data_IF_779915180209
#
_entry.id   IF_779915180209
#
_cell.length_a   1.000
_cell.length_b   1.000
_cell.length_c   1.000
_cell.angle_alpha   90.00
_cell.angle_beta   90.00
_cell.angle_gamma   90.00
#
_symmetry.space_group_name_H-M   'P 1'
#
loop_
_entity.id
_entity.type
_entity.pdbx_description
1 polymer ?
#
# COMPACT_ATOMS: atom_id res chain seq x y z
N UNK A 1 30.81 -52.27 17.11
CA UNK A 1 30.91 -51.61 15.71
C UNK A 1 29.48 -50.41 15.42
N UNK A 2 29.53 -49.76 15.34
CA UNK A 2 28.97 -48.52 14.52
C UNK A 2 27.78 -48.47 13.73
N UNK A 3 27.20 -47.75 14.27
CA UNK A 3 26.91 -46.06 14.40
C UNK A 3 25.86 -45.64 15.05
N UNK A 4 26.37 -44.56 15.62
CA UNK A 4 25.72 -43.70 16.82
C UNK A 4 25.66 -42.10 15.55
N UNK A 5 24.57 -41.23 16.00
CA UNK A 5 23.87 -40.22 15.69
C UNK A 5 24.11 -39.38 14.46
N UNK A 6 23.30 -38.46 14.18
CA UNK A 6 23.74 -37.16 13.48
C UNK A 6 22.16 -37.13 13.26
N UNK A 7 20.71 -36.85 13.85
CA UNK A 7 20.37 -35.46 13.92
C UNK A 7 20.66 -34.49 12.93
N UNK A 8 18.84 -34.20 11.66
CA UNK A 8 18.50 -33.31 11.36
C UNK A 8 17.16 -33.88 11.13
N UNK A 9 16.56 -33.66 12.42
CA UNK A 9 15.33 -32.55 12.59
C UNK A 9 14.56 -31.71 10.84
N UNK A 10 13.68 -33.13 10.22
CA UNK A 10 13.12 -32.25 9.50
C UNK A 10 11.75 -31.83 9.51
N UNK A 11 12.10 -30.84 10.08
CA UNK A 11 11.27 -29.38 10.70
C UNK A 11 12.33 -28.58 9.12
N UNK A 12 11.59 -29.71 7.97
CA UNK A 12 11.00 -28.34 7.01
C UNK A 12 10.26 -27.90 7.43
N UNK A 13 10.34 -26.50 8.34
CA UNK A 13 9.65 -25.42 7.99
C UNK A 13 10.09 -24.94 6.53
N UNK A 14 8.93 -25.36 5.80
CA UNK A 14 8.86 -24.41 4.74
C UNK A 14 8.70 -23.15 5.32
N UNK A 15 9.88 -22.57 4.86
CA UNK A 15 9.16 -21.01 5.56
C UNK A 15 8.82 -20.89 3.91
N UNK A 16 7.30 -21.02 4.05
CA UNK A 16 6.10 -20.22 3.28
C UNK A 16 6.46 -18.97 4.05
N UNK A 17 6.95 -18.27 2.84
CA UNK A 17 6.51 -16.62 3.18
C UNK A 17 5.47 -16.17 2.50
N UNK A 18 4.50 -16.78 3.41
CA UNK A 18 3.12 -16.47 3.95
C UNK A 18 3.01 -14.84 4.94
N UNK A 19 3.67 -13.86 3.77
CA UNK A 19 3.46 -12.86 4.43
C UNK A 19 2.30 -12.84 5.70
N UNK A 20 2.56 -12.79 6.97
CA UNK A 20 1.17 -12.83 7.89
C UNK A 20 1.08 -11.44 7.23
N UNK A 21 -0.76 -11.58 8.14
CA UNK A 21 -0.94 -10.05 8.05
C UNK A 21 -0.49 -9.14 8.91
N UNK A 22 0.15 -9.63 10.21
CA UNK A 22 0.92 -8.60 10.87
C UNK A 22 2.45 -8.08 10.33
N UNK A 23 2.67 -9.08 9.88
CA UNK A 23 4.30 -8.64 8.78
C UNK A 23 3.46 -7.28 8.08
N UNK A 24 2.81 -7.87 7.22
CA UNK A 24 1.97 -6.64 6.35
C UNK A 24 1.76 -5.03 7.08
N UNK A 25 1.09 -5.28 8.41
CA UNK A 25 0.66 -4.74 9.43
C UNK A 25 1.77 -3.44 9.81
N UNK A 26 3.54 -4.66 10.55
CA UNK A 26 4.12 -3.75 10.36
C UNK A 26 4.69 -3.05 9.35
N UNK A 27 4.90 -3.40 8.21
CA UNK A 27 5.18 -2.69 7.05
C UNK A 27 4.92 -1.27 6.83
N UNK A 28 3.17 -1.37 6.59
CA UNK A 28 2.71 -0.37 6.62
C UNK A 28 2.52 0.64 7.66
N UNK A 29 2.87 0.12 8.75
CA UNK A 29 3.49 0.94 10.22
C UNK A 29 4.76 1.94 10.17
N UNK A 30 5.82 1.51 9.95
CA UNK A 30 7.06 1.56 9.49
C UNK A 30 7.20 2.43 8.18
N UNK A 31 6.17 2.68 7.12
CA UNK A 31 6.55 3.21 6.09
C UNK A 31 5.63 4.67 6.23
N UNK A 32 4.19 4.41 7.35
CA UNK A 32 4.43 5.81 8.16
C UNK A 32 5.11 6.56 8.38
N UNK A 33 5.29 5.58 9.32
CA UNK A 33 6.70 6.99 10.18
C UNK A 33 7.66 7.14 9.69
N UNK A 34 8.08 6.59 8.67
CA UNK A 34 9.42 7.39 8.04
C UNK A 34 8.92 8.44 6.75
N UNK A 35 7.69 8.11 6.34
CA UNK A 35 7.57 9.32 5.50
C UNK A 35 6.44 10.68 6.28
N UNK A 36 5.83 10.57 7.89
CA UNK A 36 5.70 11.47 8.61
C UNK A 36 7.37 12.24 8.80
N UNK A 37 8.17 11.54 8.87
CA UNK A 37 9.32 12.61 9.02
C UNK A 37 9.42 13.14 7.91
N UNK A 38 9.95 12.27 6.65
CA UNK A 38 10.30 12.29 5.33
C UNK A 38 9.53 13.56 4.98
N UNK A 39 8.27 14.08 5.04
CA UNK A 39 7.40 15.15 4.28
C UNK A 39 7.35 15.72 5.37
N UNK A 40 7.83 15.68 6.89
CA UNK A 40 7.27 16.81 7.58
C UNK A 40 5.70 17.18 7.81
N UNK A 41 5.04 16.18 7.03
CA UNK A 41 3.20 16.24 7.67
C UNK A 41 2.96 16.48 9.19
N UNK A 42 1.86 17.00 9.43
CA UNK A 42 1.20 16.78 10.51
C UNK A 42 0.15 15.40 10.52
N UNK A 43 0.55 14.43 11.76
CA UNK A 43 -0.12 13.23 11.70
C UNK A 43 -1.78 13.52 11.72
N UNK A 44 -1.88 15.20 12.62
CA UNK A 44 -3.36 15.16 11.93
C UNK A 44 -4.23 15.29 11.00
N UNK A 45 -3.18 15.58 9.49
CA UNK A 45 -3.83 16.07 8.32
C UNK A 45 -4.11 14.33 7.63
N UNK A 46 -2.69 13.24 8.58
CA UNK A 46 -3.40 12.23 7.28
C UNK A 46 -4.43 11.24 8.31
N UNK A 47 -4.57 11.21 9.57
CA UNK A 47 -5.91 10.98 10.06
C UNK A 47 -7.10 11.65 9.83
N UNK A 48 -7.13 13.00 9.38
CA UNK A 48 -8.11 13.52 8.27
C UNK A 48 -7.95 12.71 6.77
N UNK A 49 -7.22 12.41 6.21
CA UNK A 49 -7.13 11.87 5.15
C UNK A 49 -7.79 10.10 5.39
N UNK A 50 -7.44 10.12 6.17
CA UNK A 50 -7.67 8.33 6.82
C UNK A 50 -9.01 8.12 6.79
N UNK A 51 -9.76 8.92 7.10
CA UNK A 51 -11.25 9.30 7.77
C UNK A 51 -11.70 9.88 6.48
N UNK A 52 -11.13 10.56 4.95
CA UNK A 52 -12.06 10.80 3.74
C UNK A 52 -11.60 12.26 3.62
N UNK A 53 -11.17 13.37 4.27
CA UNK A 53 -11.03 14.59 4.95
C UNK A 53 -9.41 14.63 4.11
N UNK A 54 -9.91 14.79 2.74
CA UNK A 54 -8.41 15.14 1.88
C UNK A 54 -7.90 16.40 1.96
N UNK A 55 -7.06 17.28 2.31
CA UNK A 55 -6.34 18.50 2.88
C UNK A 55 -5.21 18.63 1.43
N UNK A 56 -5.72 19.49 1.02
CA UNK A 56 -4.51 20.36 -0.38
C UNK A 56 -3.53 20.71 -0.01
N UNK A 57 -2.68 19.69 0.58
CA UNK A 57 -1.44 20.52 1.41
C UNK A 57 -0.07 19.61 0.90
N UNK A 58 0.50 20.34 0.11
CA UNK A 58 1.79 19.95 0.14
C UNK A 58 2.71 18.64 0.60
N UNK A 59 2.78 18.48 2.08
CA UNK A 59 3.22 17.58 2.73
C UNK A 59 2.63 16.22 2.78
N UNK A 60 0.66 16.64 2.74
CA UNK A 60 0.32 15.18 2.75
C UNK A 60 0.04 14.69 1.29
N UNK A 61 0.48 15.44 0.53
CA UNK A 61 0.48 14.98 -0.98
C UNK A 61 1.82 14.22 -1.31
N UNK A 62 3.27 14.82 -0.83
CA UNK A 62 4.26 14.19 -0.53
C UNK A 62 4.84 13.50 0.61
N UNK A 63 3.76 12.98 1.48
CA UNK A 63 3.48 12.01 2.33
C UNK A 63 2.60 10.16 1.07
N UNK A 64 1.59 10.98 0.52
CA UNK A 64 1.57 10.19 -0.18
C UNK A 64 1.94 9.46 -1.08
N UNK A 65 2.98 10.39 -1.92
CA UNK A 65 4.15 9.72 -2.17
C UNK A 65 5.33 8.91 -1.98
N UNK A 66 5.55 9.41 -0.53
CA UNK A 66 6.87 8.37 0.10
C UNK A 66 5.97 7.48 0.25
N UNK A 67 4.94 7.01 0.39
CA UNK A 67 4.50 5.59 1.24
C UNK A 67 4.35 4.58 0.23
N UNK A 68 3.77 5.34 -1.23
CA UNK A 68 3.64 4.58 -2.22
C UNK A 68 4.61 3.99 -3.28
N UNK A 69 5.66 4.66 -2.97
CA UNK A 69 7.84 5.24 -3.64
C UNK A 69 7.67 3.43 -2.66
N UNK A 70 7.67 3.71 -1.26
CA UNK A 70 8.25 2.74 -0.32
C UNK A 70 7.56 1.15 -0.52
N UNK A 71 5.84 1.11 -0.65
CA UNK A 71 5.65 0.18 -1.21
C UNK A 71 5.58 -0.70 -2.07
N UNK A 72 6.49 0.22 -3.11
CA UNK A 72 6.54 -0.31 -4.63
C UNK A 72 5.47 -0.75 -5.76
N UNK A 73 5.05 0.67 -5.50
CA UNK A 73 3.50 1.00 -5.97
C UNK A 73 3.76 1.70 -7.41
N UNK A 74 4.40 3.05 -7.07
CA UNK A 74 4.65 3.92 -7.63
C UNK A 74 6.60 3.57 -8.09
N UNK A 75 6.87 4.80 -8.52
CA UNK A 75 8.24 5.25 -9.20
C UNK A 75 8.56 6.74 -8.78
N UNK A 76 9.52 7.26 -8.41
CA UNK A 76 10.33 8.01 -7.54
C UNK A 76 9.36 9.30 -8.40
N UNK A 77 9.32 9.25 -10.04
CA UNK A 77 8.63 9.94 -11.09
C UNK A 77 7.27 10.19 -10.82
N UNK A 78 6.43 9.18 -9.93
CA UNK A 78 5.14 9.12 -9.89
C UNK A 78 4.66 8.33 -10.89
N UNK A 79 5.19 7.35 -11.40
CA UNK A 79 4.79 6.11 -12.75
C UNK A 79 3.95 5.14 -11.48
N UNK A 80 3.20 4.62 -11.86
CA UNK A 80 2.70 3.66 -11.39
C UNK A 80 2.94 2.23 -11.81
N UNK A 81 3.08 1.65 -11.18
CA UNK A 81 3.72 -0.04 -11.11
C UNK A 81 2.88 -0.61 -11.42
N UNK A 82 1.90 -0.69 -12.89
CA UNK A 82 0.46 -1.86 -12.44
C UNK A 82 0.15 -3.39 -12.44
N UNK A 83 1.55 -3.97 -12.75
CA UNK A 83 1.40 -5.51 -12.37
C UNK A 83 1.99 -5.15 -10.80
N UNK A 84 3.18 -4.65 -10.36
CA UNK A 84 3.15 -4.89 -9.04
C UNK A 84 1.90 -4.77 -7.85
N UNK A 85 1.03 -3.31 -8.44
CA UNK A 85 -0.21 -2.86 -7.95
C UNK A 85 -1.30 -4.51 -8.00
N UNK A 86 -1.65 -4.97 -9.22
CA UNK A 86 -2.21 -6.05 -9.64
C UNK A 86 -1.93 -7.08 -8.60
N UNK A 87 -0.69 -7.68 -8.78
CA UNK A 87 -0.20 -8.42 -7.98
C UNK A 87 -0.73 -8.78 -6.36
N UNK A 88 -0.56 -7.30 -5.73
CA UNK A 88 -0.49 -7.40 -4.55
C UNK A 88 -2.47 -7.60 -4.07
N UNK A 89 -2.85 -7.26 -5.25
CA UNK A 89 -4.71 -7.70 -4.62
C UNK A 89 -5.15 -9.25 -3.95
N UNK A 90 -5.48 -9.34 -3.19
CA UNK A 90 -6.36 -10.46 -2.38
C UNK A 90 -7.23 -11.37 -3.45
N UNK A 91 -6.86 -12.79 -3.15
CA UNK A 91 -7.42 -13.07 -4.21
C UNK A 91 -9.40 -13.60 -4.21
N UNK A 92 -9.51 -13.14 -3.58
CA UNK A 92 -10.74 -14.05 -2.82
C UNK A 92 -11.73 -13.28 -3.86
N UNK A 93 -12.79 -12.01 -3.17
CA UNK A 93 -13.70 -11.64 -3.71
C UNK A 93 -14.01 -10.00 -4.09
N UNK A 94 -13.19 -9.02 -3.54
CA UNK A 94 -12.60 -7.92 -4.11
C UNK A 94 -11.72 -7.78 -5.30
N UNK A 95 -11.53 -8.37 -6.06
CA UNK A 95 -10.30 -8.05 -6.84
C UNK A 95 -10.48 -8.15 -7.84
N UNK A 96 -11.90 -8.28 -8.68
CA UNK A 96 -12.36 -7.25 -9.79
C UNK A 96 -12.98 -6.41 -9.72
N UNK A 97 -13.49 -5.92 -8.16
CA UNK A 97 -13.44 -4.16 -7.46
C UNK A 97 -12.68 -3.76 -7.53
N UNK A 98 -11.45 -3.98 -6.97
CA UNK A 98 -10.09 -3.78 -7.00
C UNK A 98 -9.62 -3.10 -8.56
N UNK A 99 -9.52 -4.16 -8.90
CA UNK A 99 -8.75 -3.92 -10.44
C UNK A 99 -10.10 -3.05 -11.37
N UNK A 100 -11.07 -2.60 -11.34
CA UNK A 100 -11.77 -1.51 -11.99
C UNK A 100 -11.88 -0.42 -11.05
N UNK A 101 -11.54 -0.42 -9.88
CA UNK A 101 -10.84 1.15 -9.26
C UNK A 101 -9.59 1.19 -9.86
N UNK A 102 -8.78 0.75 -9.93
CA UNK A 102 -7.31 0.35 -10.67
C UNK A 102 -6.67 0.98 -11.55
N UNK A 103 -8.15 0.37 -12.32
CA UNK A 103 -8.16 0.78 -13.99
C UNK A 103 -8.84 2.05 -14.28
N UNK A 104 -9.77 2.80 -13.38
CA UNK A 104 -10.35 3.95 -13.30
C UNK A 104 -9.46 5.02 -12.84
N UNK A 105 -8.29 4.84 -12.29
CA UNK A 105 -7.43 5.94 -11.11
C UNK A 105 -6.11 6.05 -12.06
N UNK A 106 -5.97 4.97 -12.81
CA UNK A 106 -4.44 4.75 -13.54
C UNK A 106 -3.75 5.79 -13.67
N UNK A 107 -4.61 6.20 -15.02
CA UNK A 107 -4.12 7.38 -15.48
C UNK A 107 -3.92 9.15 -15.05
N UNK A 108 -4.76 9.38 -13.58
CA UNK A 108 -4.74 10.41 -12.62
C UNK A 108 -3.19 10.84 -12.91
N UNK A 109 -2.83 12.16 -13.15
CA UNK A 109 -1.46 13.25 -13.47
C UNK A 109 -1.65 14.51 -12.52
N UNK A 110 -0.66 15.06 -11.72
CA UNK A 110 -0.57 15.99 -11.10
C UNK A 110 0.62 17.25 -11.80
N UNK A 111 0.78 18.05 -11.06
CA UNK A 111 2.07 18.85 -11.43
C UNK A 111 3.00 18.14 -11.17
N UNK A 112 3.14 17.28 -10.40
CA UNK A 112 4.38 16.90 -10.04
C UNK A 112 3.68 15.08 -9.36
N UNK A 113 5.22 14.40 -9.02
CA UNK A 113 5.14 12.93 -8.46
C UNK A 113 4.35 13.18 -6.81
N UNK A 114 4.10 14.49 -6.27
CA UNK A 114 3.62 14.03 -5.05
C UNK A 114 2.17 14.00 -5.25
N UNK A 115 1.47 15.28 -6.12
CA UNK A 115 0.50 15.39 -6.85
C UNK A 115 -0.71 14.15 -7.97
N UNK A 116 0.52 14.20 -8.19
CA UNK A 116 -0.02 12.40 -8.91
C UNK A 116 -0.11 11.51 -7.68
N UNK A 117 0.94 10.92 -7.12
CA UNK A 117 0.42 10.06 -6.26
C UNK A 117 -0.88 10.37 -5.51
N UNK A 118 -0.89 11.71 -4.60
CA UNK A 118 -2.10 12.50 -3.99
C UNK A 118 -3.36 11.67 -4.98
N UNK A 119 -3.43 12.05 -6.24
CA UNK A 119 -4.59 12.21 -7.00
C UNK A 119 -4.94 10.43 -7.23
N UNK A 120 -3.94 9.80 -7.32
CA UNK A 120 -4.49 7.91 -6.89
C UNK A 120 -4.85 7.67 -6.61
N UNK A 121 -3.88 7.83 -4.92
CA UNK A 121 -4.89 7.60 -3.88
C UNK A 121 -6.24 7.93 -2.97
N UNK A 122 -6.17 9.24 -3.34
CA UNK A 122 -7.53 9.96 -3.24
C UNK A 122 -9.21 9.14 -4.10
N UNK A 123 -8.77 9.13 -5.41
CA UNK A 123 -9.34 8.59 -6.24
C UNK A 123 -9.63 6.92 -6.09
N UNK A 124 -8.75 6.02 -5.50
CA UNK A 124 -8.67 5.23 -4.63
C UNK A 124 -9.88 4.70 -3.68
N UNK A 125 -9.78 5.63 -2.30
CA UNK A 125 -10.11 6.16 -1.31
C UNK A 125 -11.74 6.29 -1.63
N UNK A 126 -12.32 6.98 -2.96
CA UNK A 126 -13.76 7.62 -2.68
C UNK A 126 -14.48 6.40 -3.80
N UNK A 127 -13.91 5.28 -4.38
CA UNK A 127 -14.28 4.55 -5.38
C UNK A 127 -14.36 3.16 -4.67
N UNK A 128 -13.11 3.16 -3.52
CA UNK A 128 -13.44 1.60 -2.69
C UNK A 128 -14.65 2.59 -1.51
N UNK A 129 -14.60 3.30 -0.99
CA UNK A 129 -15.57 3.60 0.23
C UNK A 129 -17.30 3.93 -0.34
N UNK A 130 -17.19 4.63 -1.98
CA UNK A 130 -18.68 4.31 -2.93
C UNK A 130 -19.06 2.89 -2.59
N UNK A 131 -18.14 1.92 -2.84
CA UNK A 131 -18.28 0.38 -3.34
C UNK A 131 -18.83 0.14 -2.42
N UNK A 132 -18.31 0.69 -0.74
CA UNK A 132 -18.81 -0.37 0.41
C UNK A 132 -20.06 0.35 0.68
N UNK A 133 -20.76 1.49 0.08
CA UNK A 133 -22.02 2.29 0.83
C UNK A 133 -23.23 1.39 0.31
N UNK A 134 -22.74 0.60 -1.06
CA UNK A 134 -23.73 0.28 -1.79
C UNK A 134 -24.11 -1.61 -0.98
N UNK A 135 -23.42 -1.85 -0.24
CA UNK A 135 -23.71 -3.08 0.80
C UNK A 135 -24.46 -3.11 1.93
N UNK A 136 -25.16 -2.42 2.04
CA UNK A 136 -26.17 -2.10 3.28
C UNK A 136 -27.92 -1.93 2.41
#
# INVERSE_FOLDING_TARGET
MKTIAVVVLLFASSVLCQDSAEDRQQRIRRYREECVKEAKVDPALIDKADAGEFADTKELKCFAKCFYVKAGFITEQGELLMDVVKAKLPPEHEREKALAIIELCKDLKGADACETAYAIHKCYFQNAHAANLHKN
#
